data_IF_833217483498
#
_entry.id   IF_833217483498
#
_cell.length_a   1.000
_cell.length_b   1.000
_cell.length_c   1.000
_cell.angle_alpha   90.00
_cell.angle_beta   90.00
_cell.angle_gamma   90.00
#
_symmetry.space_group_name_H-M   'P 1'
#
loop_
_entity.id
_entity.type
_entity.pdbx_description
1 polymer ?
#
# COMPACT_ATOMS: atom_id res chain seq x y z
N UNK A 1 -1.44 -6.41 -20.39
CA UNK A 1 -1.42 -4.80 -20.44
C UNK A 1 -0.99 -4.50 -19.23
N UNK A 2 0.26 -2.90 -19.00
CA UNK A 2 0.44 -2.50 -18.06
C UNK A 2 -0.21 -1.11 -17.49
N UNK A 3 -0.53 -1.23 -16.50
CA UNK A 3 -1.30 0.14 -15.64
C UNK A 3 -0.82 0.94 -14.89
N UNK A 4 -0.53 1.90 -14.72
CA UNK A 4 -0.33 2.96 -13.25
C UNK A 4 -1.16 3.61 -12.46
N UNK A 5 -0.56 2.68 -11.19
CA UNK A 5 -2.13 2.79 -10.12
C UNK A 5 -1.39 4.15 -8.87
N UNK A 6 -2.33 5.08 -9.23
CA UNK A 6 -1.95 5.92 -8.22
C UNK A 6 -3.41 5.90 -7.20
N UNK A 7 -2.67 6.06 -6.07
CA UNK A 7 -3.37 6.00 -4.70
C UNK A 7 -3.60 7.48 -4.06
N UNK A 8 -4.76 8.38 -3.71
CA UNK A 8 -4.36 9.41 -3.20
C UNK A 8 -5.93 9.23 -1.99
N UNK A 9 -5.74 9.85 -0.84
CA UNK A 9 -6.42 9.93 0.29
C UNK A 9 -7.22 10.88 0.81
N UNK A 10 -8.38 11.70 0.89
CA UNK A 10 -9.08 12.36 1.36
C UNK A 10 -9.76 12.03 2.76
N UNK A 11 -9.66 12.99 3.69
CA UNK A 11 -10.67 13.01 5.19
C UNK A 11 -11.90 13.76 4.81
N UNK A 12 -12.62 12.62 4.98
CA UNK A 12 -13.90 12.90 4.84
C UNK A 12 -14.83 13.05 5.85
N UNK A 13 -14.55 13.23 7.03
CA UNK A 13 -14.87 13.46 8.21
C UNK A 13 -14.94 14.73 8.87
N UNK A 14 -14.35 15.63 7.60
CA UNK A 14 -14.21 16.95 8.02
C UNK A 14 -14.96 18.26 6.68
N UNK A 15 -15.69 18.88 6.98
CA UNK A 15 -16.46 19.56 5.55
C UNK A 15 -15.40 20.92 5.63
N UNK A 16 -15.09 21.67 4.51
CA UNK A 16 -15.00 20.80 3.47
C UNK A 16 -14.27 19.57 3.37
N UNK A 17 -13.82 18.10 2.76
CA UNK A 17 -12.84 16.97 2.83
C UNK A 17 -11.77 17.56 2.42
N UNK A 18 -10.56 17.04 3.46
CA UNK A 18 -9.25 17.55 3.59
C UNK A 18 -8.49 16.29 2.65
N UNK A 19 -7.84 16.61 1.88
CA UNK A 19 -6.19 15.74 1.17
C UNK A 19 -5.74 16.03 2.27
N UNK A 20 -5.56 14.49 2.69
CA UNK A 20 -4.01 13.68 3.34
C UNK A 20 -3.78 13.24 2.71
N UNK A 21 -3.18 13.17 1.56
CA UNK A 21 -1.99 12.63 0.27
C UNK A 21 -1.03 12.84 0.86
N UNK A 22 -0.45 14.35 1.34
CA UNK A 22 0.75 15.27 1.50
C UNK A 22 1.03 14.74 2.90
N UNK A 23 -0.08 14.59 3.60
CA UNK A 23 0.54 14.06 5.28
C UNK A 23 0.88 12.66 4.83
N UNK A 24 0.66 11.92 4.18
CA UNK A 24 1.27 10.68 3.88
C UNK A 24 2.62 10.90 3.40
N UNK A 25 2.69 11.77 1.90
CA UNK A 25 4.25 11.87 1.96
C UNK A 25 4.70 12.28 2.89
N UNK A 26 4.52 13.35 3.41
CA UNK A 26 5.44 13.57 4.74
C UNK A 26 6.05 12.69 5.54
N UNK A 27 4.66 11.91 5.82
CA UNK A 27 5.27 10.88 7.13
C UNK A 27 5.60 9.21 6.10
N UNK A 28 5.87 9.22 4.94
CA UNK A 28 6.28 8.55 4.23
C UNK A 28 6.69 7.06 4.90
N UNK A 29 8.22 7.32 5.99
CA UNK A 29 8.56 6.26 6.72
C UNK A 29 7.68 5.68 7.86
N UNK A 30 6.56 5.95 8.05
CA UNK A 30 5.75 5.68 9.05
C UNK A 30 4.35 4.97 8.86
N UNK A 31 4.40 5.08 7.11
CA UNK A 31 3.23 5.17 5.79
C UNK A 31 3.53 3.68 5.31
N UNK A 32 2.34 2.83 4.83
CA UNK A 32 2.75 1.40 3.92
C UNK A 32 1.47 0.98 3.56
N UNK A 33 1.02 1.18 2.09
CA UNK A 33 -0.26 0.64 1.63
C UNK A 33 0.87 -0.81 0.96
N UNK A 34 -0.70 -1.80 1.39
CA UNK A 34 -0.65 -3.03 1.01
C UNK A 34 -1.69 -3.17 -0.14
N UNK A 35 -0.95 -3.78 -1.63
CA UNK A 35 -2.08 -4.32 -2.49
C UNK A 35 -2.50 -5.68 -2.33
N UNK A 36 -3.55 -5.92 -1.92
CA UNK A 36 -4.85 -7.76 -1.73
C UNK A 36 -5.25 -7.57 -2.53
N UNK A 37 -5.67 -9.12 -1.96
CA UNK A 37 -7.34 -9.56 -2.93
C UNK A 37 -6.57 -10.59 -4.41
N UNK A 38 -7.61 -10.45 -5.41
CA UNK A 38 -7.40 -11.55 -6.66
C UNK A 38 -5.94 -10.80 -7.06
N UNK A 39 -4.63 -10.78 -6.29
CA UNK A 39 -3.58 -9.90 -6.92
C UNK A 39 -2.37 -10.96 -6.70
N UNK A 40 -0.97 -11.14 -7.78
CA UNK A 40 0.16 -11.73 -6.79
C UNK A 40 1.23 -10.61 -7.19
N UNK A 41 2.22 -10.01 -5.83
CA UNK A 41 2.44 -9.30 -5.45
C UNK A 41 3.38 -9.04 -4.12
N UNK A 42 4.13 -8.28 -3.54
CA UNK A 42 4.89 -7.66 -2.42
C UNK A 42 4.16 -8.62 -1.14
N UNK A 43 3.11 -7.83 -0.87
CA UNK A 43 1.56 -8.28 -0.10
C UNK A 43 0.71 -9.90 -0.43
N UNK A 44 0.54 -9.76 -1.45
CA UNK A 44 -0.21 -10.94 -1.70
C UNK A 44 0.25 -12.15 -2.83
N UNK A 45 -0.04 -13.24 -2.64
CA UNK A 45 0.11 -14.43 -3.64
C UNK A 45 -1.15 -15.54 -3.99
N UNK A 46 -2.15 -14.53 -4.77
CA UNK A 46 -3.83 -15.12 -4.67
C UNK A 46 -3.47 -16.36 -5.77
N UNK A 47 -3.95 -17.92 -5.56
CA UNK A 47 -3.75 -18.89 -6.47
C UNK A 47 -3.72 -18.64 -7.79
N UNK A 48 -4.81 -17.78 -8.32
CA UNK A 48 -5.28 -17.62 -9.14
C UNK A 48 -5.37 -16.22 -9.62
N UNK A 49 -4.31 -15.12 -9.88
CA UNK A 49 -4.33 -13.69 -9.78
C UNK A 49 -5.10 -13.27 -10.79
N UNK A 50 -5.55 -12.29 -10.69
CA UNK A 50 -6.09 -11.50 -12.23
C UNK A 50 -5.02 -10.47 -12.28
N UNK A 51 -4.83 -10.09 -11.59
CA UNK A 51 -3.14 -8.59 -11.79
C UNK A 51 -1.96 -9.27 -11.24
N UNK A 52 -0.82 -8.42 -11.60
CA UNK A 52 -0.28 -8.12 -10.70
C UNK A 52 0.61 -7.04 -10.31
N UNK A 53 1.13 -6.79 -9.11
CA UNK A 53 1.59 -5.28 -8.75
C UNK A 53 3.17 -5.37 -8.14
N UNK A 54 3.44 -4.35 -8.35
CA UNK A 54 4.88 -3.73 -7.87
C UNK A 54 4.75 -2.48 -7.80
N UNK A 55 5.29 -1.83 -6.10
CA UNK A 55 5.19 -0.55 -6.39
C UNK A 55 6.06 0.24 -6.96
N UNK A 56 6.05 1.31 -6.98
CA UNK A 56 6.79 2.56 -8.32
C UNK A 56 7.14 3.57 -7.06
N UNK A 57 7.01 3.66 -6.02
CA UNK A 57 7.58 4.51 -5.55
C UNK A 57 8.63 4.11 -4.18
N UNK A 58 9.49 4.92 -3.52
CA UNK A 58 9.78 4.99 -2.08
C UNK A 58 9.95 6.23 -1.17
N UNK A 59 10.01 5.80 -0.14
CA UNK A 59 10.28 6.86 1.27
C UNK A 59 11.31 8.29 0.28
N UNK A 60 12.55 7.95 -0.07
CA UNK A 60 12.99 8.99 -0.94
C UNK A 60 12.17 9.86 -1.95
N UNK A 61 11.64 9.30 -2.42
CA UNK A 61 10.65 9.89 -3.63
C UNK A 61 10.10 11.05 -2.84
N UNK A 62 9.84 11.18 -1.93
CA UNK A 62 8.83 11.67 -1.08
C UNK A 62 9.49 12.84 0.50
N UNK A 63 11.05 12.00 0.62
CA UNK A 63 11.73 12.61 2.03
C UNK A 63 12.99 12.35 1.81
N UNK A 64 14.13 12.94 3.01
CA UNK A 64 15.21 12.52 2.98
C UNK A 64 15.51 10.40 2.66
N UNK A 65 14.33 10.22 3.28
CA UNK A 65 14.53 8.82 4.05
C UNK A 65 15.56 8.63 5.27
N UNK A 66 15.40 9.23 6.17
CA UNK A 66 16.02 9.89 7.09
C UNK A 66 16.62 8.39 8.07
N UNK A 67 15.67 7.30 8.38
CA UNK A 67 15.61 6.41 8.72
C UNK A 67 15.74 4.93 8.07
N UNK A 68 16.01 3.94 8.43
CA UNK A 68 16.15 2.48 7.89
C UNK A 68 16.36 2.23 6.84
N UNK A 69 15.89 1.60 5.83
CA UNK A 69 16.09 1.19 4.43
C UNK A 69 15.38 2.17 3.75
N UNK A 70 15.45 2.01 2.00
CA UNK A 70 14.34 3.23 1.60
C UNK A 70 13.24 1.91 1.01
N UNK A 71 12.26 2.28 1.98
CA UNK A 71 11.06 0.92 1.65
C UNK A 71 9.99 2.30 0.54
N UNK A 72 9.45 1.04 -0.09
CA UNK A 72 7.61 1.42 -0.62
C UNK A 72 6.47 2.40 0.39
N UNK A 73 6.24 3.53 -0.40
CA UNK A 73 4.97 3.83 0.66
C UNK A 73 3.81 3.39 -0.37
N UNK A 74 3.87 3.10 -1.75
CA UNK A 74 2.60 2.52 -2.29
C UNK A 74 1.68 3.45 -2.95
N UNK A 75 1.90 5.05 -2.71
CA UNK A 75 1.01 5.94 -3.30
C UNK A 75 1.32 5.39 -5.01
N UNK A 76 2.08 4.76 -5.58
CA UNK A 76 2.29 4.81 -7.24
C UNK A 76 2.74 3.56 -6.93
N UNK A 77 2.06 2.83 -7.87
CA UNK A 77 2.15 1.15 -8.08
C UNK A 77 1.84 0.83 -9.98
N UNK A 78 3.15 -0.28 -10.13
CA UNK A 78 2.46 -0.92 -11.22
C UNK A 78 1.72 -1.97 -10.73
N UNK A 79 0.65 -2.04 -11.93
CA UNK A 79 -0.05 -2.92 -12.26
C UNK A 79 -0.36 -3.68 -13.89
N UNK A 80 0.05 -5.07 -13.68
CA UNK A 80 -0.36 -5.77 -15.01
C UNK A 80 -1.22 -6.51 -15.04
N UNK A 81 -2.18 -6.40 -15.97
CA UNK A 81 -3.55 -7.91 -16.26
C UNK A 81 -2.87 -8.89 -16.35
N UNK A 82 -2.78 -10.16 -15.72
CA UNK A 82 -2.67 -11.31 -15.89
C UNK A 82 -3.87 -12.14 -16.95
N UNK A 83 -4.96 -12.46 -16.89
CA UNK A 83 -6.09 -13.13 -16.72
C UNK A 83 -7.36 -12.03 -16.72
N UNK A 84 -8.33 -12.27 -17.38
CA UNK A 84 -9.64 -11.65 -18.00
C UNK A 84 -10.53 -12.46 -16.84
N UNK A 85 -11.14 -11.64 -16.06
CA UNK A 85 -12.02 -12.10 -14.77
C UNK A 85 -12.63 -11.15 -13.76
N UNK A 86 -13.16 -11.25 -12.89
CA UNK A 86 -13.94 -10.70 -12.01
C UNK A 86 -13.81 -11.14 -10.36
N UNK A 87 -13.50 -10.05 -9.41
CA UNK A 87 -12.70 -10.58 -8.25
C UNK A 87 -12.46 -9.55 -7.78
N UNK A 88 -11.38 -9.40 -6.28
CA UNK A 88 -11.63 -8.14 -5.64
C UNK A 88 -9.91 -7.63 -5.51
N UNK A 89 -10.23 -6.30 -5.42
CA UNK A 89 -8.88 -5.35 -5.14
C UNK A 89 -8.96 -5.00 -3.83
N UNK A 90 -8.03 -4.74 -2.64
CA UNK A 90 -8.01 -4.77 -1.38
C UNK A 90 -7.14 -3.79 -0.89
N UNK A 91 -7.34 -2.42 -0.79
CA UNK A 91 -6.43 -1.38 -0.38
C UNK A 91 -6.10 -1.20 0.91
N UNK A 92 -4.83 -1.87 1.77
CA UNK A 92 -4.91 -0.88 3.39
C UNK A 92 -4.08 -0.55 3.33
N UNK A 93 -4.11 0.49 4.02
CA UNK A 93 -3.17 1.86 4.62
C UNK A 93 -2.41 1.63 6.20
N UNK A 94 -1.22 1.52 6.26
CA UNK A 94 -0.90 1.13 7.88
C UNK A 94 0.06 2.49 8.15
N UNK A 95 -0.42 2.84 9.49
CA UNK A 95 0.21 3.80 9.84
C UNK A 95 1.16 3.26 11.00
N UNK A 96 2.78 3.47 11.34
CA UNK A 96 3.85 2.72 11.90
C UNK A 96 4.39 3.48 12.31
N UNK A 97 4.01 4.43 13.39
CA UNK A 97 4.76 5.60 14.04
C UNK A 97 5.89 4.74 14.93
N UNK A 98 7.13 5.20 15.28
CA UNK A 98 8.57 4.96 15.77
C UNK A 98 7.69 4.48 17.23
N UNK A 99 7.95 3.10 17.57
CA UNK A 99 8.26 2.60 19.56
C UNK A 99 9.49 2.93 20.20
N UNK A 100 9.68 3.91 20.80
CA UNK A 100 10.79 4.29 21.98
C UNK A 100 11.95 4.53 20.24
N UNK A 101 11.66 5.42 19.64
CA UNK A 101 12.34 6.29 18.49
C UNK A 101 13.16 4.72 17.66
N UNK A 102 12.24 3.79 17.52
CA UNK A 102 12.73 2.81 16.71
C UNK A 102 11.23 2.46 15.74
N UNK A 103 12.28 2.65 14.15
CA UNK A 103 11.14 2.24 13.16
C UNK A 103 10.12 0.98 13.59
N UNK A 104 9.12 1.25 13.04
CA UNK A 104 8.24 -0.24 12.61
C UNK A 104 8.32 -0.56 11.28
N UNK A 105 8.44 0.26 10.64
CA UNK A 105 8.41 -0.43 8.98
C UNK A 105 9.33 -0.60 8.38
N UNK A 106 8.93 -1.73 7.91
CA UNK A 106 10.49 -2.62 7.49
C UNK A 106 9.93 -3.42 6.03
N UNK A 107 11.08 -3.78 5.36
CA UNK A 107 10.80 -4.73 3.90
C UNK A 107 10.12 -5.81 4.26
N UNK A 108 10.03 -6.43 5.25
CA UNK A 108 9.24 -7.74 5.62
C UNK A 108 8.07 -7.40 5.71
N UNK A 109 7.20 -6.61 6.06
CA UNK A 109 6.14 -6.38 6.20
C UNK A 109 5.03 -6.89 5.12
N UNK A 110 5.15 -7.02 4.19
CA UNK A 110 4.52 -7.40 3.06
C UNK A 110 4.42 -8.78 2.84
N UNK A 111 5.46 -9.59 3.09
CA UNK A 111 5.32 -10.70 3.28
C UNK A 111 4.81 -11.54 4.82
N UNK A 112 4.87 -11.15 5.87
CA UNK A 112 4.33 -10.87 6.86
C UNK A 112 2.72 -10.64 6.59
N UNK A 113 2.31 -9.91 6.37
CA UNK A 113 0.99 -9.56 5.63
C UNK A 113 0.57 -11.18 5.17
N UNK A 114 1.44 -11.07 3.56
CA UNK A 114 0.81 -12.63 2.72
C UNK A 114 1.01 -13.73 3.59
N UNK A 115 1.72 -14.05 4.63
CA UNK A 115 1.55 -14.90 5.78
C UNK A 115 0.39 -15.33 6.63
N UNK A 116 -0.20 -13.72 6.96
CA UNK A 116 -1.32 -13.42 7.95
C UNK A 116 -0.36 -13.57 9.06
N UNK A 117 0.79 -13.02 9.16
CA UNK A 117 1.19 -12.65 10.63
C UNK A 117 0.55 -11.27 10.74
N UNK A 118 0.17 -11.06 12.32
CA UNK A 118 -0.28 -9.34 12.84
C UNK A 118 1.48 -8.86 11.95
N UNK A 119 0.72 -7.40 11.78
CA UNK A 119 1.68 -6.35 11.65
C UNK A 119 1.70 -5.45 12.78
N UNK A 120 2.94 -4.98 12.90
CA UNK A 120 2.65 -3.28 14.08
C UNK A 120 2.29 -2.61 13.55
N UNK A 121 1.33 -1.51 14.16
CA UNK A 121 0.82 0.01 14.11
C UNK A 121 -0.60 -0.16 13.78
N UNK A 122 -1.09 1.01 13.10
CA UNK A 122 -2.60 1.07 13.28
C UNK A 122 -2.97 1.09 11.71
N UNK A 123 -4.39 0.38 11.42
CA UNK A 123 -5.01 0.25 9.95
C UNK A 123 -5.76 1.92 10.21
N UNK A 124 -5.23 2.62 9.12
CA UNK A 124 -6.19 3.78 8.68
C UNK A 124 -7.19 3.57 7.63
N UNK A 125 -6.79 2.87 6.58
CA UNK A 125 -7.78 2.52 5.47
C UNK A 125 -7.47 0.99 5.55
N UNK A 126 -8.36 0.42 5.46
CA UNK A 126 -8.88 -0.63 4.74
C UNK A 126 -10.30 -1.23 3.99
N UNK A 127 -10.12 -0.69 2.43
CA UNK A 127 -11.58 -0.74 1.15
C UNK A 127 -10.64 -1.81 0.37
N UNK A 128 -12.28 -2.37 0.28
CA UNK A 128 -11.80 -3.78 -0.85
C UNK A 128 -13.31 -2.84 -1.83
N UNK A 129 -12.66 -2.75 -3.35
CA UNK A 129 -13.15 -2.81 -4.62
C UNK A 129 -13.30 -3.85 -5.47
N UNK A 130 -14.05 -4.23 -6.17
CA UNK A 130 -14.59 -4.65 -7.19
C UNK A 130 -13.50 -5.04 -8.24
N UNK A 131 -12.88 -5.93 -9.09
CA UNK A 131 -11.60 -6.16 -9.57
C UNK A 131 -12.68 -6.49 -11.05
N UNK A 132 -12.45 -6.01 -11.89
CA UNK A 132 -12.69 -6.10 -13.38
C UNK A 132 -11.48 -6.12 -14.11
N UNK A 133 -11.08 -7.38 -14.89
CA UNK A 133 -10.24 -7.15 -15.88
C UNK A 133 -10.76 -7.72 -16.99
N UNK A 134 -11.00 -7.45 -18.54
CA UNK A 134 -11.40 -7.69 -19.64
C UNK A 134 -10.31 -7.42 -20.94
#
# INVERSE_FOLDING_TARGET
MSYELTISFANALVDPPEDITAEIEDEAEEHMLFIVGDVVGPAAAADTPLISHRYEDLESDYGANATGEDLPVGLVNRIEALAPGEGSLRVILRHLPPINDVPQKSGELPSDLASGRELPGSVDVDLTFALLVS
#
